data_IF_637218038838
#
_entry.id   IF_637218038838
#
_cell.length_a   1.000
_cell.length_b   1.000
_cell.length_c   1.000
_cell.angle_alpha   90.00
_cell.angle_beta   90.00
_cell.angle_gamma   90.00
#
_symmetry.space_group_name_H-M   'P 1'
#
loop_
_entity.id
_entity.type
_entity.pdbx_description
1 polymer ?
#
# COMPACT_ATOMS: atom_id res chain seq x y z
N UNK A 1 13.95 -2.15 3.03
CA UNK A 1 13.61 -2.77 1.81
C UNK A 1 12.14 -2.32 1.14
N UNK A 2 11.88 -2.23 0.17
CA UNK A 2 10.84 -2.08 -0.48
C UNK A 2 10.81 -2.88 -1.82
N UNK A 3 9.62 -3.83 -2.01
CA UNK A 3 9.53 -4.86 -3.47
C UNK A 3 7.83 -4.74 -3.46
N UNK A 4 7.58 -5.03 -4.57
CA UNK A 4 6.00 -5.48 -5.10
C UNK A 4 6.14 -6.79 -5.76
N UNK A 5 7.45 -7.44 -5.18
CA UNK A 5 8.13 -8.58 -5.57
C UNK A 5 8.47 -9.18 -4.35
N UNK A 6 7.64 -10.41 -3.94
CA UNK A 6 8.28 -11.06 -2.55
C UNK A 6 9.91 -11.92 -3.37
N UNK A 7 9.87 -12.61 -4.58
CA UNK A 7 11.59 -12.84 -4.97
C UNK A 7 12.43 -11.78 -5.07
N UNK A 8 12.16 -10.74 -5.43
CA UNK A 8 13.05 -9.90 -5.68
C UNK A 8 13.46 -9.43 -3.88
N UNK A 9 12.51 -9.28 -2.75
CA UNK A 9 13.15 -9.00 -1.35
C UNK A 9 13.61 -9.89 -0.85
N UNK A 10 13.45 -11.40 -1.26
CA UNK A 10 14.37 -12.35 -0.89
C UNK A 10 15.90 -12.02 -1.17
N UNK A 11 16.23 -12.17 -2.89
CA UNK A 11 17.07 -11.70 -3.33
C UNK A 11 17.86 -10.48 -3.33
N UNK A 12 17.18 -9.17 -2.66
CA UNK A 12 18.44 -8.35 -1.73
C UNK A 12 18.35 -8.84 -0.45
N UNK A 13 18.20 -9.33 0.27
CA UNK A 13 18.28 -9.79 1.43
C UNK A 13 19.24 -10.77 1.48
N UNK A 14 19.46 -11.93 0.49
CA UNK A 14 20.77 -12.63 0.21
C UNK A 14 21.84 -12.02 -0.23
N UNK A 15 21.78 -10.86 -0.98
CA UNK A 15 22.81 -9.59 -1.77
C UNK A 15 23.33 -9.09 -0.68
N UNK A 16 22.28 -8.42 0.32
CA UNK A 16 23.03 -7.94 1.56
C UNK A 16 23.94 -8.74 2.47
N UNK A 17 23.42 -10.18 2.42
CA UNK A 17 24.69 -10.68 4.18
C UNK A 17 25.78 -11.21 3.06
N UNK A 18 25.94 -11.61 1.67
CA UNK A 18 26.66 -12.02 0.88
C UNK A 18 27.97 -10.74 0.69
N UNK A 19 27.70 -9.60 0.35
CA UNK A 19 28.10 -8.22 1.09
C UNK A 19 28.67 -8.62 2.47
N UNK A 20 28.23 -8.29 2.99
CA UNK A 20 28.93 -8.23 4.21
C UNK A 20 29.75 -9.25 4.75
N UNK A 21 29.66 -10.81 4.15
CA UNK A 21 30.57 -11.60 4.13
C UNK A 21 32.06 -11.27 3.26
N UNK A 22 31.96 -10.64 2.19
CA UNK A 22 33.14 -10.05 1.56
C UNK A 22 34.21 -9.23 2.13
N UNK A 23 33.22 -8.36 3.45
CA UNK A 23 34.32 -7.13 4.41
C UNK A 23 34.87 -8.34 5.63
N UNK A 24 35.38 -8.86 5.27
CA UNK A 24 36.01 -10.24 7.31
C UNK A 24 36.85 -9.20 7.92
N UNK A 25 36.78 -7.55 7.42
CA UNK A 25 37.58 -6.95 8.72
C UNK A 25 36.48 -6.14 9.60
N UNK A 26 35.68 -6.17 8.91
CA UNK A 26 34.35 -5.13 9.36
C UNK A 26 33.06 -6.31 9.89
N UNK A 27 32.71 -5.57 11.14
CA UNK A 27 32.00 -6.74 12.01
C UNK A 27 30.57 -5.79 11.46
N UNK A 28 29.25 -6.90 10.87
CA UNK A 28 27.94 -6.33 10.50
C UNK A 28 26.85 -7.07 11.61
N UNK A 29 25.74 -6.03 11.66
CA UNK A 29 24.68 -6.57 12.79
C UNK A 29 23.31 -6.33 11.74
N UNK A 30 23.00 -6.86 11.20
CA UNK A 30 21.47 -7.13 10.34
C UNK A 30 20.21 -6.88 11.79
N UNK A 31 19.06 -5.95 11.36
CA UNK A 31 17.91 -6.21 12.31
C UNK A 31 16.74 -6.06 10.64
N UNK A 32 16.33 -6.88 10.60
CA UNK A 32 15.30 -7.18 8.99
C UNK A 32 14.48 -7.55 9.92
N UNK A 33 13.19 -6.75 9.43
CA UNK A 33 11.74 -6.93 9.87
C UNK A 33 11.29 -7.77 8.64
N UNK A 34 10.42 -8.57 8.41
CA UNK A 34 9.45 -9.15 7.38
C UNK A 34 9.25 -8.37 6.52
N UNK A 35 8.32 -6.91 7.11
CA UNK A 35 7.60 -5.72 6.26
C UNK A 35 5.92 -6.23 5.84
N UNK A 36 5.28 -6.02 5.30
CA UNK A 36 4.38 -5.84 4.89
C UNK A 36 4.30 -6.86 3.72
N UNK A 37 3.22 -7.96 3.14
CA UNK A 37 2.87 -8.18 2.15
C UNK A 37 2.49 -6.61 0.91
N UNK A 38 2.30 -7.39 -0.18
CA UNK A 38 2.62 -6.29 -1.52
C UNK A 38 0.43 -6.44 -1.05
N UNK A 39 0.07 -5.15 -1.25
CA UNK A 39 -1.55 -4.80 -1.67
C UNK A 39 -1.07 -4.77 -2.53
N UNK A 40 -2.25 -5.91 -2.79
CA UNK A 40 -2.81 -6.39 -4.65
C UNK A 40 -4.33 -6.17 -5.10
N UNK A 41 -4.98 -5.24 -5.29
CA UNK A 41 -6.33 -5.15 -5.36
C UNK A 41 -7.22 -6.23 -6.75
N UNK A 42 -7.72 -6.89 -5.76
CA UNK A 42 -8.51 -7.75 -6.67
C UNK A 42 -9.25 -7.07 -7.83
N UNK A 43 -9.08 -7.63 -9.13
CA UNK A 43 -9.71 -6.83 -10.21
C UNK A 43 -11.09 -6.72 -10.44
N UNK A 44 -11.88 -8.01 -10.29
CA UNK A 44 -13.28 -8.01 -10.24
C UNK A 44 -13.53 -7.44 -9.14
N UNK A 45 -13.33 -7.05 -8.28
CA UNK A 45 -13.64 -6.06 -7.11
C UNK A 45 -13.45 -4.51 -7.38
N UNK A 46 -12.47 -4.01 -7.73
CA UNK A 46 -11.71 -2.73 -8.85
C UNK A 46 -13.03 -2.53 -9.51
N UNK A 47 -13.40 -3.34 -10.80
CA UNK A 47 -14.39 -2.83 -11.92
C UNK A 47 -15.68 -2.99 -11.31
N UNK A 48 -16.18 -3.71 -10.28
CA UNK A 48 -17.22 -3.42 -9.61
C UNK A 48 -17.65 -2.25 -8.41
N UNK A 49 -16.08 -1.97 -8.07
CA UNK A 49 -16.05 -0.68 -6.90
C UNK A 49 -16.10 0.68 -8.10
N UNK A 50 -15.40 0.45 -8.94
CA UNK A 50 -15.73 1.30 -10.12
C UNK A 50 -16.83 2.19 -10.88
N UNK A 51 -18.03 0.56 -11.34
CA UNK A 51 -19.02 0.62 -11.57
C UNK A 51 -20.18 1.23 -10.30
N UNK A 52 -19.80 1.19 -9.18
CA UNK A 52 -20.62 1.62 -8.14
C UNK A 52 -19.95 3.49 -8.01
N UNK A 53 -18.88 4.13 -7.57
CA UNK A 53 -18.21 5.15 -7.32
C UNK A 53 -17.75 6.13 -8.63
N UNK A 54 -18.77 6.51 -9.08
CA UNK A 54 -18.39 7.45 -10.79
C UNK A 54 -16.98 7.90 -10.57
N UNK A 55 -16.38 8.49 -9.51
CA UNK A 55 -15.56 9.60 -8.71
C UNK A 55 -14.44 8.44 -8.54
N UNK A 56 -14.58 7.40 -8.63
CA UNK A 56 -12.82 6.48 -8.65
C UNK A 56 -12.23 6.73 -9.48
N UNK A 57 -10.59 7.03 -9.62
CA UNK A 57 -9.69 6.68 -10.40
C UNK A 57 -8.67 5.93 -10.50
N UNK A 58 -8.73 5.39 -11.20
CA UNK A 58 -7.32 4.33 -11.37
C UNK A 58 -6.25 4.61 -12.11
N UNK A 59 -5.26 4.62 -10.60
CA UNK A 59 -3.26 5.14 -11.12
C UNK A 59 -3.06 4.38 -11.46
N UNK A 60 -2.57 4.96 -12.93
CA UNK A 60 -1.79 4.78 -13.57
C UNK A 60 -0.09 3.34 -13.41
N UNK A 61 0.17 3.64 -11.80
CA UNK A 61 1.30 4.06 -11.56
C UNK A 61 1.13 3.14 -10.21
N UNK A 62 2.26 2.55 -9.94
CA UNK A 62 1.78 1.42 -8.49
C UNK A 62 2.79 2.70 -7.66
N UNK A 63 1.95 2.61 -6.24
CA UNK A 63 2.45 3.15 -4.99
C UNK A 63 3.29 2.36 -4.06
N UNK A 64 4.75 3.20 -3.46
CA UNK A 64 5.45 1.98 -3.23
C UNK A 64 5.58 2.74 -1.79
N UNK A 65 4.00 1.77 -1.35
CA UNK A 65 4.02 2.21 0.23
C UNK A 65 3.73 1.27 1.06
N UNK A 66 3.87 1.20 2.30
CA UNK A 66 3.47 0.06 3.27
C UNK A 66 2.15 0.15 3.93
N UNK A 67 1.09 -0.94 4.12
CA UNK A 67 -0.47 -0.74 4.21
C UNK A 67 -0.85 -2.24 4.76
N UNK A 68 -0.95 -1.90 5.72
CA UNK A 68 -1.91 -3.35 6.64
C UNK A 68 -2.90 -3.70 6.17
N UNK A 69 -3.37 -3.14 5.52
CA UNK A 69 -4.55 -3.72 4.78
C UNK A 69 -4.35 -4.59 3.81
N UNK A 70 -2.62 -4.61 3.26
CA UNK A 70 -2.06 -6.02 2.38
C UNK A 70 -2.74 -7.33 3.29
N UNK A 71 -2.53 -7.63 4.35
CA UNK A 71 -2.92 -8.63 5.53
C UNK A 71 -3.58 -9.89 5.51
N UNK A 72 -4.96 -8.38 5.45
CA UNK A 72 -6.28 -9.11 5.00
C UNK A 72 -6.13 -9.69 3.59
N UNK A 73 -5.73 -8.92 2.74
CA UNK A 73 -5.61 -9.16 1.34
C UNK A 73 -5.07 -10.79 1.29
N UNK A 74 -4.65 -11.26 1.79
CA UNK A 74 -3.77 -12.77 2.38
C UNK A 74 -5.01 -14.01 2.72
N UNK A 75 -6.02 -13.50 2.73
CA UNK A 75 -7.22 -14.42 3.11
C UNK A 75 -8.49 -14.19 2.20
N UNK A 76 -8.67 -12.62 2.00
CA UNK A 76 -10.09 -12.33 1.30
C UNK A 76 -9.90 -11.56 0.29
N UNK A 77 -10.03 -11.69 -0.79
CA UNK A 77 -10.10 -10.79 -2.26
C UNK A 77 -10.35 -8.94 -1.25
N UNK A 78 -9.79 -8.08 -1.91
CA UNK A 78 -9.92 -7.01 -1.43
C UNK A 78 -9.26 -5.71 -1.89
N UNK A 79 -10.05 -4.41 -1.96
CA UNK A 79 -9.77 -3.17 -2.99
C UNK A 79 -9.41 -1.92 -1.81
N UNK A 80 -8.36 -1.66 -1.78
CA UNK A 80 -7.57 -0.62 -1.10
C UNK A 80 -7.74 0.62 -2.15
N UNK A 81 -7.90 2.01 -1.44
CA UNK A 81 -8.12 2.73 -2.20
C UNK A 81 -8.04 4.01 -1.41
N UNK A 82 -7.61 4.89 -2.25
CA UNK A 82 -6.94 6.78 -1.61
C UNK A 82 -8.42 7.43 -1.43
N UNK A 83 -8.31 8.01 -0.08
CA UNK A 83 -9.69 9.43 -0.17
C UNK A 83 -8.32 10.69 -0.70
N UNK A 84 -8.58 11.49 -1.90
CA UNK A 84 -7.83 12.08 -1.91
C UNK A 84 -8.51 13.88 -1.20
N UNK A 85 -6.97 14.63 -0.27
CA UNK A 85 -7.63 15.40 0.29
C UNK A 85 -7.11 16.82 -0.35
N UNK A 86 -7.12 16.98 -1.57
CA UNK A 86 -7.02 18.27 -2.31
C UNK A 86 -6.36 19.01 -1.94
N UNK A 87 -5.45 18.43 -0.97
CA UNK A 87 -4.15 19.23 -0.73
C UNK A 87 -2.39 18.53 -1.31
N UNK A 88 -1.56 19.24 -1.62
CA UNK A 88 0.04 18.32 -1.84
C UNK A 88 0.92 18.69 -0.76
N UNK A 89 -0.08 17.94 0.41
CA UNK A 89 0.68 17.95 1.78
C UNK A 89 0.57 16.30 1.70
N UNK A 90 2.21 15.54 1.47
CA UNK A 90 1.90 14.54 2.02
C UNK A 90 1.82 14.03 3.25
N UNK A 91 1.24 12.51 3.28
CA UNK A 91 1.27 11.96 4.50
C UNK A 91 2.49 11.79 5.50
N UNK A 92 2.48 12.02 6.85
CA UNK A 92 3.38 12.20 7.63
C UNK A 92 4.18 13.30 7.67
N UNK A 93 3.39 14.03 7.06
CA UNK A 93 4.57 15.60 6.87
C UNK A 93 4.14 16.20 8.35
N UNK A 94 4.72 17.26 9.00
CA UNK A 94 4.41 17.99 10.12
C UNK A 94 2.94 18.63 9.74
N UNK A 95 2.99 19.30 9.13
CA UNK A 95 1.68 20.16 8.16
C UNK A 95 0.85 19.63 7.67
N UNK A 96 0.73 18.65 7.51
CA UNK A 96 -0.57 17.92 7.42
C UNK A 96 -1.78 17.75 7.48
N UNK A 97 -2.59 18.50 6.94
CA UNK A 97 -4.13 18.86 7.10
C UNK A 97 -4.95 18.36 6.20
N UNK A 98 -6.10 18.72 6.18
CA UNK A 98 -6.94 18.93 5.48
C UNK A 98 -8.64 19.09 5.84
N UNK A 99 -9.17 19.35 4.94
CA UNK A 99 -10.37 19.79 4.93
C UNK A 99 -11.51 18.77 5.42
N UNK A 100 -12.05 18.52 6.66
CA UNK A 100 -12.94 17.40 7.40
C UNK A 100 -13.81 17.25 6.93
N UNK A 101 -14.45 18.19 5.49
CA UNK A 101 -15.90 17.57 4.65
C UNK A 101 -15.59 16.22 3.78
N UNK A 102 -13.93 16.27 3.83
CA UNK A 102 -13.82 15.04 2.89
C UNK A 102 -14.32 13.51 3.69
N UNK A 103 -14.27 13.60 4.59
CA UNK A 103 -14.54 12.72 5.40
C UNK A 103 -16.40 12.04 5.20
N UNK A 104 -17.07 12.91 4.79
CA UNK A 104 -18.32 12.43 4.11
C UNK A 104 -18.23 11.82 3.27
N UNK A 105 -17.29 12.17 2.29
CA UNK A 105 -17.56 11.95 0.59
C UNK A 105 -16.97 10.36 1.06
N UNK A 106 -16.16 10.07 1.95
CA UNK A 106 -15.49 8.62 2.30
C UNK A 106 -16.55 7.50 2.82
N UNK A 107 -17.51 8.16 3.60
CA UNK A 107 -18.61 8.05 4.37
C UNK A 107 -19.52 7.24 3.09
N UNK A 108 -19.89 8.24 2.76
CA UNK A 108 -20.93 8.39 1.39
C UNK A 108 -20.36 6.94 0.10
N UNK A 109 -18.69 7.06 -0.04
CA UNK A 109 -18.45 5.96 -1.02
C UNK A 109 -18.60 4.48 -0.22
N UNK A 110 -17.92 4.27 1.00
CA UNK A 110 -18.24 3.15 1.88
C UNK A 110 -19.67 2.77 1.74
N UNK A 111 -20.57 3.48 2.12
CA UNK A 111 -22.36 3.23 1.91
C UNK A 111 -23.04 2.97 1.05
N UNK A 112 -22.30 3.72 -0.32
CA UNK A 112 -22.61 3.52 -1.60
C UNK A 112 -22.28 1.66 -1.76
N UNK A 113 -20.92 1.36 -1.79
CA UNK A 113 -20.34 -0.20 -2.02
C UNK A 113 -21.13 -1.04 -0.95
N UNK A 114 -21.46 -0.64 0.32
CA UNK A 114 -22.25 -1.61 1.46
C UNK A 114 -23.50 -1.73 0.55
N UNK A 115 -24.28 -0.95 -0.28
CA UNK A 115 -25.72 -1.04 -0.75
C UNK A 115 -25.72 -1.89 -1.90
N UNK A 116 -24.64 -1.67 -2.83
CA UNK A 116 -24.61 -2.32 -3.88
C UNK A 116 -23.40 -3.51 -4.21
N UNK A 117 -22.59 -3.66 -3.22
CA UNK A 117 -22.44 -5.23 -3.24
C UNK A 117 -22.62 -6.64 -3.28
#
# INVERSE_FOLDING_TARGET
MRSLDEDIYQYLKEQLYSCAKAYQEARFEFSISEGYPVAFNDKKLVRKVHTILDSLLILDTHEMISEDFSWYQQYVPGVFFFLGTGTNIPLHNSHFDFDEEILLQGIQAYIQIAKNA
#
